data_IF_861274173086
#
_entry.id   IF_861274173086
#
_cell.length_a   1.000
_cell.length_b   1.000
_cell.length_c   1.000
_cell.angle_alpha   90.00
_cell.angle_beta   90.00
_cell.angle_gamma   90.00
#
_symmetry.space_group_name_H-M   'P 1'
#
loop_
_entity.id
_entity.type
_entity.pdbx_description
1 polymer ?
#
# COMPACT_ATOMS: atom_id res chain seq x y z
N UNK A 1 -10.81 -18.98 -3.05
CA UNK A 1 -9.91 -17.92 -3.80
C UNK A 1 -11.05 -17.81 -4.77
N UNK A 2 -10.87 -16.56 -5.44
CA UNK A 2 -11.95 -15.95 -6.68
C UNK A 2 -11.21 -16.76 -7.90
N UNK A 3 -12.59 -16.55 -8.48
CA UNK A 3 -12.05 -16.76 -9.75
C UNK A 3 -11.21 -15.84 -10.59
N UNK A 4 -9.87 -15.91 -11.64
CA UNK A 4 -9.14 -15.01 -12.45
C UNK A 4 -9.83 -13.96 -12.77
N UNK A 5 -10.83 -14.18 -13.43
CA UNK A 5 -11.89 -12.90 -14.36
C UNK A 5 -12.50 -12.39 -13.42
N UNK A 6 -12.56 -12.62 -11.97
CA UNK A 6 -12.86 -11.80 -11.16
C UNK A 6 -11.65 -11.35 -10.65
N UNK A 7 -10.58 -11.58 -9.80
CA UNK A 7 -9.52 -11.28 -9.65
C UNK A 7 -8.55 -10.29 -10.11
N UNK A 8 -8.54 -11.07 -11.44
CA UNK A 8 -7.67 -10.09 -12.27
C UNK A 8 -8.22 -9.47 -13.37
N UNK A 9 -9.39 -9.41 -13.48
CA UNK A 9 -10.44 -8.74 -14.31
C UNK A 9 -11.50 -7.42 -13.34
N UNK A 10 -12.35 -8.16 -13.18
CA UNK A 10 -13.57 -7.08 -12.53
C UNK A 10 -13.06 -6.45 -11.33
N UNK A 11 -12.59 -7.01 -10.31
CA UNK A 11 -12.03 -6.50 -8.98
C UNK A 11 -10.49 -6.05 -9.33
N UNK A 12 -9.27 -6.02 -10.16
CA UNK A 12 -8.46 -5.61 -10.20
C UNK A 12 -8.32 -4.21 -10.25
N UNK A 13 -7.88 -3.20 -9.78
CA UNK A 13 -7.57 -1.92 -10.08
C UNK A 13 -6.59 -1.52 -11.03
N UNK A 14 -6.68 -2.05 -12.28
CA UNK A 14 -5.67 -1.96 -13.54
C UNK A 14 -5.84 -0.32 -13.63
N UNK A 15 -4.29 0.08 -14.15
CA UNK A 15 -4.55 1.59 -14.64
C UNK A 15 -5.37 1.86 -15.81
N UNK A 16 -5.86 2.88 -15.82
CA UNK A 16 -6.68 3.81 -17.18
C UNK A 16 -8.12 3.36 -17.08
N UNK A 17 -8.48 1.92 -16.16
CA UNK A 17 -9.89 1.69 -16.70
C UNK A 17 -10.63 2.16 -15.56
N UNK A 18 -11.63 2.32 -15.76
CA UNK A 18 -12.93 2.58 -14.75
C UNK A 18 -12.76 1.21 -14.03
N UNK A 19 -13.13 1.65 -12.88
CA UNK A 19 -13.50 0.35 -11.65
C UNK A 19 -14.50 0.81 -10.65
N UNK A 20 -14.99 -0.41 -10.10
CA UNK A 20 -16.20 0.53 -9.10
C UNK A 20 -15.50 -0.05 -7.76
N UNK A 21 -15.36 0.76 -7.17
CA UNK A 21 -14.68 0.33 -5.73
C UNK A 21 -15.64 1.26 -4.39
N UNK A 22 -15.34 0.22 -3.53
CA UNK A 22 -15.54 1.15 -2.09
C UNK A 22 -14.16 2.16 -1.94
N UNK A 23 -14.63 3.26 -1.01
CA UNK A 23 -13.84 4.63 -1.24
C UNK A 23 -13.70 4.86 0.57
N UNK A 24 -12.90 4.53 1.11
CA UNK A 24 -12.80 5.43 2.37
C UNK A 24 -11.63 6.62 2.34
N UNK A 25 -12.88 7.99 1.96
CA UNK A 25 -12.24 9.34 2.07
C UNK A 25 -11.78 9.92 3.40
N UNK A 26 -10.75 9.96 3.89
CA UNK A 26 -10.53 10.54 5.17
C UNK A 26 -9.60 12.06 5.52
N UNK A 27 -10.51 13.05 5.86
CA UNK A 27 -9.87 14.49 6.16
C UNK A 27 -8.85 14.35 7.20
N UNK A 28 -7.51 14.91 6.97
CA UNK A 28 -6.86 14.91 8.22
C UNK A 28 -6.55 16.77 8.44
N UNK A 29 -6.67 16.70 9.62
CA UNK A 29 -5.95 18.62 10.20
C UNK A 29 -4.14 18.43 9.71
N UNK A 30 -3.58 19.65 9.98
CA UNK A 30 -2.36 19.86 9.45
C UNK A 30 -1.71 18.93 10.64
N UNK A 31 -2.10 18.62 11.96
CA UNK A 31 -1.29 17.92 12.92
C UNK A 31 -1.77 16.55 12.64
N UNK A 32 -2.58 15.88 11.80
CA UNK A 32 -2.42 14.18 11.35
C UNK A 32 -3.78 13.90 12.10
N UNK A 33 -4.61 15.15 12.43
CA UNK A 33 -5.88 13.98 13.25
C UNK A 33 -6.89 13.84 12.43
N UNK A 34 -7.81 12.73 12.52
CA UNK A 34 -8.94 12.79 11.68
C UNK A 34 -10.17 13.97 11.96
N UNK A 35 -10.33 14.85 11.25
CA UNK A 35 -11.45 15.50 11.11
C UNK A 35 -12.80 15.11 10.80
N UNK A 36 -12.54 14.31 10.25
CA UNK A 36 -13.87 13.45 9.87
C UNK A 36 -13.62 12.35 8.44
N UNK A 37 -14.39 11.60 8.17
CA UNK A 37 -14.13 10.37 7.48
C UNK A 37 -15.59 9.91 6.90
N UNK A 38 -15.57 9.45 5.50
CA UNK A 38 -16.96 8.71 4.89
C UNK A 38 -16.45 7.50 4.14
N UNK A 39 -17.39 6.43 3.99
CA UNK A 39 -17.24 5.09 3.27
C UNK A 39 -18.53 5.68 2.77
N UNK A 40 -17.94 4.99 1.25
CA UNK A 40 -18.74 5.15 -0.06
C UNK A 40 -18.68 4.17 -1.23
N UNK A 41 -19.89 4.02 -1.75
CA UNK A 41 -19.31 3.47 -3.38
C UNK A 41 -18.66 4.39 -4.00
N UNK A 42 -17.95 3.66 -5.10
CA UNK A 42 -17.07 4.82 -6.24
C UNK A 42 -17.12 4.26 -7.24
N UNK A 43 -16.67 5.31 -8.33
CA UNK A 43 -16.48 4.73 -10.09
C UNK A 43 -14.63 5.59 -9.76
N UNK A 44 -13.66 4.56 -9.90
CA UNK A 44 -12.23 5.45 -9.82
C UNK A 44 -11.64 4.53 -11.16
N UNK A 45 -10.58 5.72 -11.39
CA UNK A 45 -9.78 5.42 -12.47
C UNK A 45 -8.48 5.74 -12.26
N UNK A 46 -7.27 4.42 -11.89
CA UNK A 46 -6.48 4.32 -11.46
C UNK A 46 -5.43 4.58 -12.75
N UNK A 47 -4.48 6.05 -12.20
CA UNK A 47 -3.77 6.90 -13.33
C UNK A 47 -2.72 5.89 -13.53
N UNK A 48 -1.84 5.44 -12.29
CA UNK A 48 -0.52 4.82 -12.30
C UNK A 48 -0.86 3.29 -11.41
N UNK A 49 -0.59 2.54 -11.88
CA UNK A 49 -0.33 1.45 -11.01
C UNK A 49 1.23 1.21 -10.67
N UNK A 50 1.51 1.36 -9.54
CA UNK A 50 2.90 1.36 -8.97
C UNK A 50 3.42 0.09 -8.00
N UNK A 51 4.87 -0.09 -8.47
CA UNK A 51 5.29 -1.38 -7.70
C UNK A 51 5.96 -1.08 -6.34
N UNK A 52 5.90 -1.93 -5.36
CA UNK A 52 6.62 -1.03 -4.17
C UNK A 52 7.58 -1.08 -4.69
N UNK A 53 8.55 -1.60 -5.54
CA UNK A 53 9.56 -1.50 -6.32
C UNK A 53 10.02 0.10 -6.71
N UNK A 54 8.62 0.67 -7.86
CA UNK A 54 8.80 2.08 -8.16
C UNK A 54 8.53 2.86 -6.64
N UNK A 55 7.84 2.70 -5.84
CA UNK A 55 7.75 3.36 -4.66
C UNK A 55 8.97 3.93 -3.91
N UNK A 56 9.83 2.79 -4.05
CA UNK A 56 10.96 2.57 -2.81
C UNK A 56 12.09 3.52 -3.89
N UNK A 57 12.06 3.32 -5.26
CA UNK A 57 13.11 4.24 -6.05
C UNK A 57 12.47 5.76 -6.07
N UNK A 58 11.62 5.77 -6.50
CA UNK A 58 10.83 7.14 -6.97
C UNK A 58 10.11 8.28 -5.96
N UNK A 59 10.69 7.47 -4.55
CA UNK A 59 10.05 8.05 -3.08
C UNK A 59 10.25 10.14 -3.03
N UNK A 60 11.25 9.71 -4.13
CA UNK A 60 12.25 11.97 -3.83
C UNK A 60 11.62 12.34 -4.88
N UNK A 61 10.96 11.88 -5.89
CA UNK A 61 10.66 12.30 -7.64
C UNK A 61 9.02 12.74 -7.27
N UNK A 62 8.25 12.05 -6.51
CA UNK A 62 6.75 11.98 -6.59
C UNK A 62 6.44 12.80 -5.55
N UNK A 63 5.88 13.61 -5.28
CA UNK A 63 5.05 14.92 -4.20
C UNK A 63 4.06 14.02 -3.51
N UNK A 64 2.94 13.59 -4.12
CA UNK A 64 2.35 13.14 -3.60
C UNK A 64 2.45 11.66 -2.82
N UNK A 65 3.65 10.99 -3.48
CA UNK A 65 4.35 9.73 -2.79
C UNK A 65 5.36 9.92 -1.60
N UNK A 66 5.92 11.54 -1.36
CA UNK A 66 6.51 11.78 -0.50
C UNK A 66 5.44 12.44 0.34
N UNK A 67 4.15 12.96 0.47
CA UNK A 67 3.04 13.50 1.36
C UNK A 67 2.73 12.32 1.94
N UNK A 68 2.27 11.21 1.59
CA UNK A 68 1.72 10.02 1.99
C UNK A 68 2.74 9.23 2.78
N UNK A 69 4.00 9.08 2.70
CA UNK A 69 4.87 8.63 3.36
C UNK A 69 5.11 9.30 4.44
N UNK A 70 5.14 10.44 4.45
CA UNK A 70 5.15 11.55 5.77
C UNK A 70 3.91 11.11 6.44
N UNK A 71 3.06 11.38 6.41
CA UNK A 71 1.91 10.98 7.14
C UNK A 71 1.63 9.42 7.52
N UNK A 72 2.46 8.52 7.03
CA UNK A 72 2.36 6.84 7.12
C UNK A 72 3.70 7.10 8.70
N UNK A 73 4.45 7.48 8.16
CA UNK A 73 5.56 7.40 9.20
C UNK A 73 5.00 8.73 10.61
N UNK A 74 4.23 9.57 9.95
CA UNK A 74 3.77 10.46 11.81
C UNK A 74 2.94 9.09 12.24
N UNK A 75 2.02 8.19 11.35
CA UNK A 75 1.23 7.22 11.90
C UNK A 75 1.60 6.38 12.67
N UNK A 76 2.51 5.97 12.30
CA UNK A 76 3.46 4.59 13.10
C UNK A 76 3.84 4.94 14.16
N UNK A 77 4.54 6.42 13.94
CA UNK A 77 5.00 6.88 15.21
C UNK A 77 4.35 6.97 16.79
N UNK A 78 3.16 7.52 16.11
CA UNK A 78 2.11 7.63 17.02
C UNK A 78 1.89 6.27 17.46
N UNK A 79 1.48 5.36 16.81
CA UNK A 79 1.01 4.04 17.26
C UNK A 79 2.14 3.70 18.16
N UNK A 80 3.60 3.30 17.70
CA UNK A 80 4.24 2.81 18.40
C UNK A 80 4.98 3.85 20.08
N UNK A 81 4.35 4.71 20.17
CA UNK A 81 4.27 6.01 21.39
C UNK A 81 3.60 5.48 22.09
N UNK A 82 2.33 4.99 21.56
CA UNK A 82 1.20 4.66 22.42
C UNK A 82 1.33 3.26 22.91
N UNK A 83 2.34 2.46 22.43
CA UNK A 83 2.73 1.16 22.93
C UNK A 83 2.68 -0.47 21.94
N UNK A 84 2.46 0.54 20.54
CA UNK A 84 2.10 -0.63 19.43
C UNK A 84 3.80 -1.55 19.30
N UNK A 85 3.34 -2.85 19.22
CA UNK A 85 4.22 -3.39 19.01
C UNK A 85 4.09 -4.37 17.71
N UNK A 86 5.68 -3.81 16.80
CA UNK A 86 5.66 -4.23 15.37
C UNK A 86 6.39 -5.65 15.23
N UNK A 87 5.91 -6.88 15.19
CA UNK A 87 6.89 -8.25 15.18
C UNK A 87 7.17 -8.47 13.43
N UNK A 88 8.42 -8.34 13.44
CA UNK A 88 8.81 -8.64 12.12
C UNK A 88 9.59 -9.49 11.84
N UNK A 89 8.80 -10.43 11.20
CA UNK A 89 8.82 -11.80 10.84
C UNK A 89 9.21 -12.22 9.64
N UNK A 90 10.90 -12.44 9.37
CA UNK A 90 11.95 -12.66 8.23
C UNK A 90 10.94 -13.61 7.01
N UNK A 91 10.12 -13.07 6.03
CA UNK A 91 9.87 -13.68 4.57
C UNK A 91 10.37 -14.00 3.41
N UNK A 92 10.49 -15.25 3.17
CA UNK A 92 11.27 -15.38 2.07
C UNK A 92 10.49 -15.78 0.83
N UNK A 93 10.79 -15.31 -0.25
CA UNK A 93 10.44 -15.90 -1.71
C UNK A 93 10.94 -16.41 -2.18
N UNK A 94 10.51 -17.94 -2.81
CA UNK A 94 11.28 -18.49 -3.34
C UNK A 94 10.70 -18.68 -4.89
N UNK A 95 11.31 -18.45 -5.86
CA UNK A 95 10.74 -18.27 -7.22
C UNK A 95 11.62 -19.33 -7.89
N UNK A 96 11.08 -20.55 -8.58
CA UNK A 96 11.35 -21.46 -9.74
C UNK A 96 11.76 -21.12 -11.10
N UNK A 97 12.82 -20.91 -11.44
CA UNK A 97 12.71 -20.09 -13.43
C UNK A 97 12.57 -21.76 -14.05
N UNK A 98 12.60 -21.17 -14.98
CA UNK A 98 12.17 -22.27 -16.00
C UNK A 98 13.10 -23.91 -16.67
N UNK A 99 13.97 -23.03 -16.49
CA UNK A 99 15.17 -24.02 -16.39
C UNK A 99 15.65 -24.81 -14.56
N UNK A 100 14.25 -24.57 -13.83
CA UNK A 100 14.65 -24.92 -12.51
C UNK A 100 15.41 -24.65 -11.66
N UNK A 101 16.51 -23.58 -12.21
CA UNK A 101 17.15 -22.61 -11.11
C UNK A 101 16.17 -22.30 -10.05
N UNK A 102 16.66 -22.03 -8.93
CA UNK A 102 15.52 -21.83 -7.25
C UNK A 102 16.30 -20.76 -6.74
N UNK A 103 15.46 -19.77 -6.75
CA UNK A 103 16.46 -18.04 -6.22
C UNK A 103 15.64 -17.78 -5.58
N UNK A 104 16.34 -17.97 -3.90
CA UNK A 104 15.88 -17.51 -2.60
C UNK A 104 15.94 -15.92 -2.40
N UNK A 105 15.13 -15.18 -2.42
CA UNK A 105 15.26 -13.55 -1.87
C UNK A 105 14.66 -13.45 -0.24
N UNK A 106 15.08 -12.86 0.18
CA UNK A 106 14.79 -12.33 1.58
C UNK A 106 13.64 -11.06 1.41
N UNK A 107 12.71 -10.86 1.90
CA UNK A 107 11.94 -9.67 1.69
C UNK A 107 11.66 -8.97 2.62
N UNK A 108 12.24 -7.69 2.52
CA UNK A 108 12.20 -6.45 3.51
C UNK A 108 10.94 -5.84 3.26
N UNK A 109 9.92 -6.57 4.82
CA UNK A 109 9.14 -5.98 5.17
C UNK A 109 8.81 -4.32 5.47
N UNK A 110 10.16 -4.25 5.98
CA UNK A 110 10.54 -2.83 6.51
C UNK A 110 10.48 -1.58 5.00
N UNK A 111 10.34 -2.00 3.98
CA UNK A 111 10.47 -1.12 3.09
C UNK A 111 9.52 0.20 3.05
N UNK A 112 10.07 0.84 3.13
CA UNK A 112 9.24 2.44 2.96
C UNK A 112 7.86 2.26 2.18
N UNK A 113 7.72 1.72 0.60
CA UNK A 113 6.58 1.36 -0.01
C UNK A 113 5.63 0.15 0.67
N UNK A 114 6.06 -0.52 1.60
CA UNK A 114 5.38 -1.32 1.94
C UNK A 114 4.93 -1.01 3.18
N UNK A 115 5.54 -0.05 4.10
CA UNK A 115 5.17 0.64 5.90
C UNK A 115 4.06 1.52 4.92
N UNK A 116 4.42 2.33 3.92
CA UNK A 116 3.26 2.88 3.61
C UNK A 116 1.93 2.22 3.58
N UNK A 117 1.66 1.92 2.61
CA UNK A 117 0.60 0.96 2.42
C UNK A 117 0.16 0.13 3.69
N UNK A 118 0.79 -0.43 4.52
CA UNK A 118 0.42 -0.94 5.68
C UNK A 118 -0.39 0.41 7.32
N UNK A 119 0.14 0.95 6.93
CA UNK A 119 -0.25 2.53 7.91
C UNK A 119 -1.69 3.21 7.09
N UNK A 120 -1.30 3.07 6.03
CA UNK A 120 -2.51 3.95 5.28
C UNK A 120 -3.87 2.24 5.09
N UNK A 121 -3.78 1.19 5.08
CA UNK A 121 -4.51 0.11 5.44
C UNK A 121 -5.34 0.19 6.82
N UNK A 122 -4.15 0.39 8.19
CA UNK A 122 -4.63 0.75 9.47
C UNK A 122 -5.43 1.94 9.51
N UNK A 123 -5.32 2.94 8.89
CA UNK A 123 -6.12 4.11 8.93
C UNK A 123 -7.42 4.10 8.47
N UNK A 124 -7.51 2.92 7.52
CA UNK A 124 -8.83 2.89 6.37
C UNK A 124 -10.05 2.08 7.14
#
# INVERSE_FOLDING_TARGET
MLPSELSEGLCSLKAGELRPAISTMVNLSHSLEIIDYEILPSLINVKHQLTYYDVNLAADQNQDVMILREIAQKFRQRRLDAGAVQISLPEINVWLADDRTITVNKVNRESPGRMLVAELMILA
#
